data_IF_536913221252
#
_entry.id   IF_536913221252
#
_cell.length_a   1.000
_cell.length_b   1.000
_cell.length_c   1.000
_cell.angle_alpha   90.00
_cell.angle_beta   90.00
_cell.angle_gamma   90.00
#
_symmetry.space_group_name_H-M   'P 1'
#
loop_
_entity.id
_entity.type
_entity.pdbx_description
1 polymer ?
#
# COMPACT_ATOMS: atom_id res chain seq x y z
N UNK A 1 -4.03 -1.83 -49.44
CA UNK A 1 -4.99 -2.39 -48.52
C UNK A 1 -4.94 -2.29 -47.17
N UNK A 2 -5.86 -1.27 -46.86
CA UNK A 2 -5.42 -0.66 -45.73
C UNK A 2 -6.27 -1.35 -44.99
N UNK A 3 -5.50 -1.90 -43.89
CA UNK A 3 -5.60 -2.85 -42.51
C UNK A 3 -6.21 -1.62 -41.06
N UNK A 4 -7.77 -1.56 -41.84
CA UNK A 4 -8.37 -0.60 -40.58
C UNK A 4 -8.01 -1.38 -39.37
N UNK A 5 -7.55 -0.35 -38.47
CA UNK A 5 -7.21 -0.09 -37.06
C UNK A 5 -7.99 -0.02 -36.15
N UNK A 6 -9.13 -0.93 -36.51
CA UNK A 6 -10.79 -0.63 -35.29
C UNK A 6 -10.23 -0.74 -34.33
N UNK A 7 -10.64 0.67 -33.57
CA UNK A 7 -10.72 1.36 -32.32
C UNK A 7 -11.34 0.54 -31.69
N UNK A 8 -11.47 -1.08 -30.94
CA UNK A 8 -12.42 -1.27 -29.98
C UNK A 8 -11.79 -1.06 -29.11
N UNK A 9 -12.28 0.26 -28.39
CA UNK A 9 -12.30 0.18 -26.88
C UNK A 9 -13.12 -1.26 -26.51
N UNK A 10 -12.33 -2.08 -25.92
CA UNK A 10 -12.71 -3.01 -24.95
C UNK A 10 -13.70 -2.67 -23.90
N UNK A 11 -14.98 -2.23 -23.97
CA UNK A 11 -16.12 -2.32 -23.23
C UNK A 11 -15.85 -2.95 -22.50
N UNK A 12 -15.03 -2.54 -21.02
CA UNK A 12 -14.49 -3.62 -19.70
C UNK A 12 -15.71 -4.00 -18.72
N UNK A 13 -16.78 -4.85 -19.59
CA UNK A 13 -17.87 -5.00 -19.17
C UNK A 13 -17.62 -5.43 -17.47
N UNK A 14 -18.42 -4.84 -16.61
CA UNK A 14 -18.62 -4.80 -15.17
C UNK A 14 -18.63 -6.80 -15.25
N UNK A 15 -18.12 -7.24 -13.75
CA UNK A 15 -18.16 -8.42 -13.56
C UNK A 15 -18.38 -8.80 -11.75
N UNK A 16 -18.93 -9.73 -11.76
CA UNK A 16 -19.06 -10.03 -10.78
C UNK A 16 -18.68 -10.16 -9.70
N UNK A 17 -19.17 -9.97 -7.87
CA UNK A 17 -17.88 -10.39 -6.72
C UNK A 17 -17.41 -11.88 -7.12
N UNK A 18 -16.05 -11.97 -6.91
CA UNK A 18 -15.42 -13.47 -6.44
C UNK A 18 -15.09 -13.61 -7.93
N UNK A 19 -14.88 -13.33 -8.87
CA UNK A 19 -15.28 -13.57 -10.33
C UNK A 19 -13.96 -13.92 -11.05
N UNK A 20 -13.86 -15.01 -11.45
CA UNK A 20 -12.51 -15.50 -12.57
C UNK A 20 -12.64 -15.44 -13.75
N UNK A 21 -11.52 -15.36 -14.81
CA UNK A 21 -11.14 -15.41 -16.36
C UNK A 21 -10.36 -15.77 -16.54
N UNK A 22 -10.10 -15.98 -17.87
CA UNK A 22 -8.56 -16.00 -18.97
C UNK A 22 -8.52 -15.16 -19.71
N UNK A 23 -7.56 -14.15 -19.81
CA UNK A 23 -7.05 -13.67 -21.01
C UNK A 23 -7.85 -12.56 -20.90
N UNK A 24 -7.93 -11.20 -22.09
CA UNK A 24 -7.94 -10.00 -22.31
C UNK A 24 -10.00 -10.20 -22.07
N UNK A 25 -10.07 -8.93 -21.77
CA UNK A 25 -9.35 -7.93 -21.82
C UNK A 25 -8.99 -7.45 -20.41
N UNK A 26 -8.81 -8.53 -19.27
CA UNK A 26 -8.16 -8.23 -17.41
C UNK A 26 -6.90 -8.75 -17.66
N UNK A 27 -6.59 -10.05 -18.52
CA UNK A 27 -5.41 -10.73 -18.31
C UNK A 27 -4.80 -11.10 -19.78
N UNK A 28 -3.13 -10.70 -19.83
CA UNK A 28 -2.31 -11.09 -21.02
C UNK A 28 -2.35 -12.28 -21.96
N UNK A 29 -2.50 -12.22 -22.86
CA UNK A 29 -2.56 -13.49 -24.05
C UNK A 29 -1.33 -13.79 -24.86
N UNK A 30 -0.88 -14.78 -25.19
CA UNK A 30 0.67 -15.36 -25.91
C UNK A 30 1.71 -14.47 -25.35
N UNK A 31 1.25 -14.44 -24.09
CA UNK A 31 2.56 -13.52 -23.34
C UNK A 31 3.63 -14.70 -22.07
N UNK A 32 4.39 -15.16 -21.74
CA UNK A 32 5.84 -14.75 -22.46
C UNK A 32 6.04 -15.08 -24.14
N UNK A 33 4.88 -16.51 -24.46
CA UNK A 33 5.14 -16.92 -25.48
C UNK A 33 3.87 -17.18 -26.00
N UNK A 34 3.62 -17.24 -26.98
CA UNK A 34 2.40 -17.70 -27.88
C UNK A 34 1.54 -18.72 -27.03
N UNK A 35 0.13 -19.28 -26.72
CA UNK A 35 -0.41 -20.44 -26.01
C UNK A 35 -0.14 -20.00 -24.59
N UNK A 36 0.64 -19.05 -23.90
CA UNK A 36 0.61 -18.92 -22.54
C UNK A 36 -0.88 -17.59 -22.22
N UNK A 37 -1.66 -18.14 -21.71
CA UNK A 37 -2.96 -17.55 -21.32
C UNK A 37 -2.99 -17.25 -19.57
N UNK A 38 -2.90 -15.86 -19.10
CA UNK A 38 -3.27 -15.69 -17.84
C UNK A 38 -4.81 -16.02 -17.40
N UNK A 39 -4.60 -16.37 -16.23
CA UNK A 39 -5.79 -15.88 -15.50
C UNK A 39 -5.83 -14.81 -14.78
N UNK A 40 -7.18 -14.27 -14.34
CA UNK A 40 -7.35 -13.76 -13.59
C UNK A 40 -8.49 -13.84 -12.21
N UNK A 41 -7.85 -13.17 -11.38
CA UNK A 41 -9.60 -13.26 -10.44
C UNK A 41 -9.54 -12.05 -9.56
N UNK A 42 -10.82 -11.67 -9.49
CA UNK A 42 -11.21 -10.07 -8.40
C UNK A 42 -11.62 -10.87 -7.05
N UNK A 43 -11.29 -9.96 -5.76
CA UNK A 43 -11.78 -10.25 -4.97
C UNK A 43 -13.70 -9.91 -4.21
N UNK A 44 -13.45 -9.14 -2.69
CA UNK A 44 -14.94 -9.02 -2.73
C UNK A 44 -15.00 -7.59 -1.90
N UNK A 45 -13.83 -6.81 -2.31
CA UNK A 45 -13.69 -5.53 -2.15
C UNK A 45 -13.76 -4.13 -3.24
N UNK A 46 -15.03 -3.66 -3.52
CA UNK A 46 -14.30 -2.41 -4.48
C UNK A 46 -14.23 -1.04 -4.02
N UNK A 47 -13.90 -0.43 -4.75
CA UNK A 47 -13.28 1.31 -4.41
C UNK A 47 -14.38 2.05 -4.84
N UNK A 48 -14.11 3.33 -4.17
CA UNK A 48 -15.49 4.15 -4.33
C UNK A 48 -15.40 4.85 -5.75
N UNK A 49 -14.72 4.63 -6.78
CA UNK A 49 -14.57 4.56 -8.01
C UNK A 49 -15.45 3.31 -9.13
N UNK A 50 -15.46 2.16 -8.12
CA UNK A 50 -16.22 1.05 -9.03
C UNK A 50 -15.62 0.26 -9.50
N UNK A 51 -13.92 0.20 -9.24
CA UNK A 51 -12.94 -0.84 -9.41
C UNK A 51 -12.82 -1.88 -8.44
N UNK A 52 -12.64 -2.89 -8.80
CA UNK A 52 -12.06 -4.23 -7.74
C UNK A 52 -10.80 -3.67 -7.14
N UNK A 53 -10.55 -3.28 -5.80
CA UNK A 53 -9.24 -3.38 -5.08
C UNK A 53 -8.62 -4.20 -5.08
N UNK A 54 -9.14 -5.66 -4.93
CA UNK A 54 -8.32 -6.59 -4.88
C UNK A 54 -8.59 -6.91 -5.62
N UNK A 55 -7.24 -7.46 -6.96
CA UNK A 55 -7.17 -7.87 -8.24
C UNK A 55 -5.79 -8.86 -8.21
N UNK A 56 -6.26 -10.34 -8.43
CA UNK A 56 -4.91 -11.13 -8.65
C UNK A 56 -4.60 -11.75 -9.91
N UNK A 57 -3.42 -11.87 -10.83
CA UNK A 57 -3.29 -12.70 -11.70
C UNK A 57 -2.73 -14.04 -11.37
N UNK A 58 -2.91 -14.91 -12.08
CA UNK A 58 -2.35 -16.70 -12.11
C UNK A 58 -1.15 -16.66 -13.41
N UNK A 59 -0.21 -16.58 -13.24
CA UNK A 59 0.55 -18.05 -13.83
C UNK A 59 0.13 -18.52 -15.07
N UNK A 60 0.21 -18.45 -15.71
CA UNK A 60 0.16 -20.01 -17.13
C UNK A 60 0.92 -20.97 -16.57
N UNK A 61 -0.06 -22.37 -16.63
CA UNK A 61 0.74 -23.11 -16.33
C UNK A 61 2.14 -23.60 -16.55
N UNK A 62 2.83 -23.53 -17.58
CA UNK A 62 4.31 -23.47 -17.64
C UNK A 62 5.26 -22.44 -17.30
N UNK A 63 4.67 -21.46 -16.28
CA UNK A 63 5.44 -20.19 -15.45
C UNK A 63 5.02 -21.19 -13.91
N UNK A 64 4.38 -21.66 -13.65
CA UNK A 64 3.93 -22.27 -12.37
C UNK A 64 5.44 -22.89 -11.98
N UNK A 65 6.18 -22.60 -10.62
CA UNK A 65 7.49 -23.85 -10.41
C UNK A 65 6.56 -24.86 -10.03
N UNK A 66 5.40 -25.20 -9.52
CA UNK A 66 4.86 -26.29 -8.92
C UNK A 66 3.29 -26.62 -9.24
N UNK A 67 3.08 -27.97 -10.04
CA UNK A 67 1.66 -27.89 -10.15
C UNK A 67 0.42 -28.35 -9.11
N UNK A 68 1.26 -27.80 -7.66
CA UNK A 68 -0.01 -28.04 -7.01
C UNK A 68 -0.08 -26.76 -6.20
N UNK A 69 1.45 -25.89 -6.57
CA UNK A 69 0.92 -24.20 -5.76
C UNK A 69 1.37 -23.41 -6.79
N UNK A 70 -0.37 -23.06 -6.92
CA UNK A 70 -0.76 -21.52 -7.96
C UNK A 70 0.01 -20.20 -7.39
N UNK A 71 0.62 -19.81 -8.11
CA UNK A 71 1.26 -18.52 -7.97
C UNK A 71 0.30 -17.36 -8.54
N UNK A 72 -0.22 -16.73 -7.04
CA UNK A 72 -1.09 -15.40 -7.54
C UNK A 72 -0.29 -13.78 -7.26
N UNK A 73 -0.43 -13.40 -8.31
CA UNK A 73 -0.19 -11.86 -8.22
C UNK A 73 -1.14 -10.75 -8.22
N UNK A 74 -1.04 -10.52 -6.81
CA UNK A 74 -2.47 -9.82 -6.24
C UNK A 74 -1.91 -8.00 -6.30
N UNK A 75 -0.75 -7.33 -7.16
CA UNK A 75 -0.82 -6.25 -7.06
C UNK A 75 0.21 -6.02 -8.23
N UNK A 76 0.00 -4.58 -8.67
CA UNK A 76 1.32 -4.37 -10.13
C UNK A 76 2.71 -4.61 -9.48
N UNK A 77 3.03 -3.99 -8.00
CA UNK A 77 4.35 -4.35 -7.95
C UNK A 77 4.70 -5.70 -7.76
N UNK A 78 3.77 -6.60 -7.14
CA UNK A 78 4.74 -7.92 -7.92
C UNK A 78 4.66 -8.52 -8.94
N UNK A 79 3.70 -7.99 -10.13
CA UNK A 79 4.12 -8.07 -10.91
C UNK A 79 5.38 -7.61 -11.77
N UNK A 80 5.71 -6.46 -11.57
CA UNK A 80 7.17 -5.71 -11.80
C UNK A 80 8.14 -6.90 -12.00
N UNK A 81 7.98 -6.66 -10.27
CA UNK A 81 9.28 -7.90 -9.07
C UNK A 81 9.20 -9.13 -10.29
N UNK A 82 7.99 -9.86 -10.34
CA UNK A 82 8.11 -10.60 -11.38
C UNK A 82 8.75 -11.09 -12.31
N UNK A 83 8.19 -9.86 -13.18
CA UNK A 83 9.06 -9.28 -14.70
C UNK A 83 10.35 -9.34 -14.40
N UNK A 84 10.72 -8.33 -13.94
CA UNK A 84 12.31 -8.14 -13.60
C UNK A 84 12.80 -9.35 -13.28
N UNK A 85 12.26 -10.36 -12.34
CA UNK A 85 13.28 -11.66 -11.82
C UNK A 85 13.79 -12.90 -12.65
N UNK A 86 11.89 -12.97 -13.78
CA UNK A 86 12.22 -13.90 -14.20
C UNK A 86 12.21 -13.83 -16.11
N UNK A 87 11.99 -12.50 -16.21
CA UNK A 87 12.04 -12.10 -17.34
C UNK A 87 12.78 -10.85 -17.35
N UNK A 88 14.14 -10.40 -17.50
CA UNK A 88 14.56 -9.08 -17.21
C UNK A 88 14.60 -7.98 -18.59
N UNK A 89 14.14 -8.69 -19.72
CA UNK A 89 14.35 -8.42 -21.11
C UNK A 89 12.94 -7.68 -21.26
N UNK A 90 11.72 -8.05 -20.39
CA UNK A 90 10.35 -7.81 -20.40
C UNK A 90 10.19 -5.76 -20.49
N UNK A 91 9.97 -5.46 -21.43
CA UNK A 91 9.23 -4.38 -20.78
C UNK A 91 7.72 -4.52 -20.27
N UNK A 92 7.75 -3.35 -18.92
CA UNK A 92 6.62 -3.68 -18.04
C UNK A 92 5.45 -3.21 -18.42
N UNK A 93 5.64 -1.71 -19.23
CA UNK A 93 5.03 -1.03 -19.22
C UNK A 93 3.88 -1.54 -20.64
N UNK A 94 4.82 -1.99 -21.88
CA UNK A 94 4.27 -3.05 -22.77
C UNK A 94 3.23 -4.27 -22.56
N UNK A 95 3.78 -4.86 -21.39
CA UNK A 95 3.20 -5.63 -20.48
C UNK A 95 1.83 -5.38 -20.12
N UNK A 96 1.63 -4.12 -19.28
CA UNK A 96 0.94 -3.74 -18.85
C UNK A 96 -0.42 -3.09 -19.81
N UNK A 97 0.21 -2.82 -20.77
CA UNK A 97 -0.55 -1.77 -22.17
C UNK A 97 -1.68 -3.09 -23.07
N UNK A 98 -0.89 -4.42 -22.55
CA UNK A 98 -1.86 -5.85 -23.35
C UNK A 98 -2.99 -5.32 -22.93
N UNK A 99 -3.62 -5.31 -21.57
CA UNK A 99 -4.69 -5.60 -21.19
C UNK A 99 -5.39 -4.44 -19.74
N UNK A 100 -6.54 -4.07 -19.40
CA UNK A 100 -6.81 -3.60 -18.28
C UNK A 100 -7.06 -4.33 -17.49
N UNK A 101 -5.72 -3.51 -16.66
CA UNK A 101 -5.74 -3.44 -14.57
C UNK A 101 -6.46 -3.35 -14.32
N UNK A 102 -7.26 -2.65 -14.42
CA UNK A 102 -8.54 -2.21 -13.23
C UNK A 102 -9.68 -2.60 -13.86
N UNK A 103 -10.41 -3.54 -12.96
CA UNK A 103 -11.75 -4.69 -13.38
C UNK A 103 -12.99 -3.97 -13.12
N UNK A 104 -13.79 -2.70 -13.65
CA UNK A 104 -15.22 -3.02 -13.03
C UNK A 104 -15.72 -3.45 -12.24
N UNK A 105 -16.41 -3.36 -10.98
CA UNK A 105 -17.33 -4.10 -10.70
C UNK A 105 -19.18 -4.07 -11.20
N UNK A 106 -19.66 -4.80 -11.02
CA UNK A 106 -20.83 -4.74 -11.41
C UNK A 106 -21.86 -3.66 -10.42
N UNK A 107 -22.50 -2.59 -11.01
CA UNK A 107 -22.79 -2.04 -9.32
C UNK A 107 -24.48 -3.09 -8.98
N UNK A 108 -23.97 -3.53 -7.97
CA UNK A 108 -24.91 -4.06 -6.88
C UNK A 108 -26.06 -3.05 -6.83
N UNK A 109 -27.39 -3.60 -7.75
CA UNK A 109 -28.58 -2.45 -7.04
C UNK A 109 -28.76 -3.27 -6.14
N UNK A 110 -29.16 -1.69 -5.05
CA UNK A 110 -29.78 -2.24 -3.83
C UNK A 110 -31.43 -2.22 -4.03
N UNK A 111 -31.16 -3.82 -4.46
CA UNK A 111 -32.75 -3.68 -4.13
C UNK A 111 -33.02 -4.60 -2.84
N UNK A 112 -33.42 -3.33 -2.16
CA UNK A 112 -33.62 -3.62 -0.47
C UNK A 112 -35.12 -4.43 -0.89
N UNK A 113 -34.77 -5.48 -0.55
CA UNK A 113 -35.89 -7.39 0.56
C UNK A 113 -35.86 -7.93 -0.38
N UNK A 114 -34.89 -9.16 -0.37
CA UNK A 114 -35.99 -10.32 0.13
C UNK A 114 -35.22 -11.56 0.64
N UNK A 115 -35.30 -12.08 2.00
CA UNK A 115 -34.41 -13.13 2.40
C UNK A 115 -35.22 -14.70 1.63
N UNK A 116 -35.01 -15.03 1.14
CA UNK A 116 -35.47 -16.30 0.56
C UNK A 116 -34.10 -16.97 -0.01
N UNK A 117 -33.13 -17.91 1.31
CA UNK A 117 -33.72 -19.53 1.62
C UNK A 117 -34.06 -20.22 0.17
N UNK A 118 -33.05 -21.27 -0.05
CA UNK A 118 -32.96 -22.37 -1.00
C UNK A 118 -31.94 -23.43 0.20
N UNK A 119 -32.70 -24.11 0.45
CA UNK A 119 -32.26 -25.63 1.21
C UNK A 119 -32.63 -26.52 0.49
N UNK A 120 -31.72 -27.99 0.35
CA UNK A 120 -31.55 -29.29 0.05
C UNK A 120 -30.47 -29.13 -1.49
N UNK A 121 -29.27 -29.68 -0.99
CA UNK A 121 -29.38 -31.65 -0.66
C UNK A 121 -28.03 -31.29 0.78
N UNK A 122 -28.06 -32.09 1.63
CA UNK A 122 -28.23 -33.38 2.01
C UNK A 122 -28.35 -33.74 3.78
N UNK A 123 -29.54 -34.14 4.10
CA UNK A 123 -29.99 -34.88 5.54
C UNK A 123 -28.87 -35.91 5.57
N UNK A 124 -28.67 -36.30 6.59
CA UNK A 124 -28.93 -37.57 7.62
C UNK A 124 -28.15 -37.32 8.98
N UNK A 125 -29.01 -36.76 9.72
CA UNK A 125 -29.20 -38.11 11.07
C UNK A 125 -28.11 -37.66 12.11
N UNK A 126 -28.25 -36.83 13.62
CA UNK A 126 -28.65 -37.22 14.62
C UNK A 126 -28.41 -36.40 15.40
N UNK A 127 -29.65 -36.31 15.97
CA UNK A 127 -30.12 -35.41 17.78
C UNK A 127 -29.41 -34.61 18.82
N UNK A 128 -29.83 -33.97 19.18
CA UNK A 128 -29.83 -33.42 20.57
C UNK A 128 -30.30 -34.33 21.69
N UNK A 129 -30.19 -34.14 23.51
CA UNK A 129 -30.48 -33.17 23.64
C UNK A 129 -29.39 -32.84 24.72
N UNK A 130 -29.20 -31.10 24.86
CA UNK A 130 -30.15 -30.40 25.76
C UNK A 130 -30.35 -30.70 27.10
N UNK A 131 -29.03 -30.69 28.11
CA UNK A 131 -29.27 -30.38 29.68
C UNK A 131 -29.06 -29.28 30.16
N UNK A 132 -29.12 -28.08 30.70
CA UNK A 132 -28.56 -27.03 31.61
C UNK A 132 -28.09 -27.78 32.77
N UNK A 133 -27.39 -27.21 34.05
CA UNK A 133 -26.70 -26.98 35.61
C UNK A 133 -25.56 -26.64 35.28
N UNK A 134 -25.45 -25.60 35.65
CA UNK A 134 -24.80 -24.87 37.33
C UNK A 134 -23.03 -25.29 37.31
N UNK A 135 -22.26 -23.93 37.16
CA UNK A 135 -21.02 -24.02 38.13
C UNK A 135 -20.49 -25.07 38.93
N UNK A 136 -19.60 -25.31 38.82
CA UNK A 136 -18.49 -25.37 39.95
C UNK A 136 -17.30 -25.36 39.01
N UNK A 137 -16.15 -24.62 40.47
CA UNK A 137 -14.64 -24.38 40.24
C UNK A 137 -14.32 -25.69 40.40
N UNK A 138 -13.01 -26.03 39.60
CA UNK A 138 -11.41 -26.38 40.26
C UNK A 138 -10.55 -26.41 39.60
N UNK A 139 -9.35 -25.44 39.90
CA UNK A 139 -7.96 -25.80 39.93
C UNK A 139 -7.62 -27.18 38.98
N UNK A 140 -6.48 -27.12 37.72
CA UNK A 140 -5.66 -27.38 37.52
C UNK A 140 -5.03 -27.05 35.66
N UNK A 141 -3.92 -27.28 36.22
CA UNK A 141 -2.94 -26.59 34.77
C UNK A 141 -2.37 -27.32 33.82
N UNK A 142 -1.69 -27.05 32.76
CA UNK A 142 -1.73 -27.83 31.27
C UNK A 142 -0.54 -28.61 31.50
N UNK A 143 -0.26 -29.37 29.80
CA UNK A 143 0.32 -29.94 29.15
C UNK A 143 -0.48 -30.80 28.23
N UNK A 144 0.30 -30.92 26.90
CA UNK A 144 1.82 -30.48 25.74
C UNK A 144 0.63 -30.73 24.95
N UNK A 145 1.17 -29.49 23.46
CA UNK A 145 2.36 -30.35 22.61
C UNK A 145 1.72 -30.20 21.31
N UNK A 146 2.30 -29.75 20.25
CA UNK A 146 2.73 -30.29 18.81
C UNK A 146 1.63 -29.63 18.07
N UNK A 147 1.81 -29.14 16.87
CA UNK A 147 3.48 -29.43 15.77
C UNK A 147 3.36 -28.00 15.00
N UNK A 148 4.44 -28.26 14.82
CA UNK A 148 5.14 -27.00 13.28
C UNK A 148 5.02 -27.68 12.33
N UNK A 149 4.79 -26.84 10.92
CA UNK A 149 5.40 -26.55 9.68
C UNK A 149 5.17 -25.43 9.32
N UNK A 150 6.26 -25.01 8.17
CA UNK A 150 7.38 -25.27 7.67
C UNK A 150 8.48 -24.53 7.02
N UNK A 151 10.09 -24.63 7.08
CA UNK A 151 10.74 -23.97 6.05
C UNK A 151 10.46 -22.71 4.93
N UNK A 152 12.19 -21.99 5.73
CA UNK A 152 12.90 -22.00 4.94
C UNK A 152 13.26 -21.24 3.74
N UNK A 153 13.37 -20.09 3.60
CA UNK A 153 14.68 -20.52 2.95
C UNK A 153 15.37 -18.31 3.10
N UNK A 154 17.05 -18.67 2.52
CA UNK A 154 17.72 -17.62 3.05
C UNK A 154 17.89 -16.40 1.90
N UNK A 155 18.77 -15.34 2.66
CA UNK A 155 19.22 -14.52 1.92
C UNK A 155 19.96 -13.40 2.64
N UNK A 156 21.43 -13.14 2.62
CA UNK A 156 21.79 -12.19 3.48
C UNK A 156 22.54 -11.15 2.80
N UNK A 157 22.02 -10.13 3.95
CA UNK A 157 23.33 -8.25 3.08
C UNK A 157 23.54 -8.10 4.82
N UNK A 158 24.96 -7.26 4.82
CA UNK A 158 25.32 -6.83 6.03
C UNK A 158 25.31 -5.80 6.55
N UNK A 159 25.41 -5.09 7.92
CA UNK A 159 24.77 -4.35 8.61
C UNK A 159 25.78 -3.45 8.67
N UNK A 160 25.90 -1.81 8.24
CA UNK A 160 26.51 -0.99 8.71
C UNK A 160 26.17 -0.49 10.21
N UNK A 161 26.90 -0.51 11.16
CA UNK A 161 26.93 -0.15 12.24
C UNK A 161 26.87 1.31 12.74
N UNK A 162 26.12 2.11 13.73
CA UNK A 162 26.38 2.72 14.09
C UNK A 162 25.69 3.29 15.28
N UNK A 163 25.98 3.48 16.43
CA UNK A 163 25.10 3.71 17.82
C UNK A 163 25.61 5.00 18.55
N UNK A 164 24.80 5.85 18.95
CA UNK A 164 24.78 7.49 19.40
C UNK A 164 25.93 7.26 20.83
N UNK A 165 26.11 8.33 21.40
CA UNK A 165 26.17 9.43 22.02
C UNK A 165 25.87 10.72 22.56
N UNK A 166 25.02 11.38 23.72
CA UNK A 166 25.20 11.19 25.01
C UNK A 166 24.00 11.10 25.74
N UNK A 167 23.80 10.76 27.00
CA UNK A 167 23.88 11.22 28.28
C UNK A 167 23.93 12.80 28.22
N UNK A 168 22.90 13.13 29.08
CA UNK A 168 22.47 13.16 30.32
C UNK A 168 21.35 14.38 31.09
N UNK A 169 20.78 14.02 31.97
CA UNK A 169 20.46 14.85 32.99
C UNK A 169 18.96 14.70 33.36
N UNK A 170 18.65 14.62 35.16
CA UNK A 170 17.33 14.61 35.16
C UNK A 170 17.42 16.00 36.25
N UNK A 171 16.35 17.02 36.64
CA UNK A 171 16.05 17.37 38.11
C UNK A 171 14.25 17.62 37.88
N UNK A 172 13.99 17.15 38.58
CA UNK A 172 12.70 17.42 39.20
C UNK A 172 12.54 18.11 40.47
N UNK A 173 11.07 18.54 40.46
CA UNK A 173 10.78 19.00 41.60
C UNK A 173 9.20 20.15 41.65
N UNK A 174 8.15 19.37 42.31
CA UNK A 174 6.85 19.70 42.43
C UNK A 174 5.93 20.67 42.28
N UNK A 175 4.76 20.19 42.16
CA UNK A 175 3.50 21.32 41.73
C UNK A 175 2.69 21.94 43.08
N UNK A 176 1.58 22.28 42.86
CA UNK A 176 0.66 23.68 43.35
C UNK A 176 -0.08 23.93 44.81
N UNK A 177 -0.79 24.96 44.80
CA UNK A 177 -2.21 24.90 44.57
C UNK A 177 -3.13 25.89 44.71
N UNK A 178 -3.79 26.00 43.61
CA UNK A 178 -5.56 26.65 44.18
C UNK A 178 -5.88 27.97 44.49
N UNK A 179 -7.04 28.20 43.93
CA UNK A 179 -8.21 29.18 44.51
C UNK A 179 -8.45 31.00 44.28
N UNK A 180 -9.77 30.79 43.46
CA UNK A 180 -10.43 31.87 43.35
C UNK A 180 -11.30 32.66 44.47
N UNK A 181 -11.78 34.05 44.30
CA UNK A 181 -12.87 34.30 43.86
C UNK A 181 -13.47 35.95 43.69
N UNK A 182 -13.93 35.89 42.68
CA UNK A 182 -15.47 36.80 42.01
C UNK A 182 -15.61 38.20 42.15
N UNK A 183 -15.91 38.97 41.34
CA UNK A 183 -16.80 39.96 41.12
C UNK A 183 -16.46 41.41 40.61
N UNK A 184 -16.64 42.19 39.65
CA UNK A 184 -17.85 42.56 39.01
C UNK A 184 -18.45 43.82 38.18
N UNK A 185 -18.69 43.98 37.02
CA UNK A 185 -19.29 45.13 36.90
C UNK A 185 -18.22 46.71 35.77
N UNK A 186 -18.88 46.67 34.92
CA UNK A 186 -18.58 48.24 34.37
C UNK A 186 -17.80 49.08 33.15
N UNK A 187 -18.11 48.85 31.94
CA UNK A 187 -18.07 49.83 30.91
C UNK A 187 -16.89 51.46 31.11
N UNK A 188 -16.32 51.52 30.44
CA UNK A 188 -16.21 52.35 29.60
C UNK A 188 -15.55 54.19 30.68
N UNK A 189 -14.21 54.22 30.56
CA UNK A 189 -13.41 54.99 29.78
C UNK A 189 -11.90 55.00 30.04
N UNK A 190 -11.23 55.47 28.98
CA UNK A 190 -10.02 55.92 28.90
C UNK A 190 -8.96 55.58 30.14
N UNK A 191 -8.01 54.70 29.44
CA UNK A 191 -6.48 54.82 29.94
C UNK A 191 -5.91 54.48 28.41
N UNK A 192 -5.01 55.72 28.08
CA UNK A 192 -4.27 55.95 27.01
C UNK A 192 -3.09 55.22 27.74
N UNK A 193 -1.85 54.45 27.56
CA UNK A 193 -0.85 54.09 28.16
C UNK A 193 0.24 54.66 27.76
N UNK A 194 0.57 55.42 28.51
CA UNK A 194 1.63 56.27 28.39
C UNK A 194 3.33 55.16 28.39
N UNK A 195 3.14 54.54 26.94
CA UNK A 195 4.36 53.87 26.93
C UNK A 195 4.75 54.19 25.16
N UNK A 196 5.79 54.64 25.51
CA UNK A 196 6.93 54.85 23.84
C UNK A 196 6.94 53.37 23.42
N UNK A 197 6.15 52.97 22.99
CA UNK A 197 6.22 51.76 21.93
C UNK A 197 5.16 52.17 21.07
N UNK A 198 5.51 51.83 19.61
CA UNK A 198 5.49 52.29 18.40
C UNK A 198 3.80 51.63 17.92
N UNK A 199 2.93 52.43 17.24
CA UNK A 199 1.91 51.17 17.05
C UNK A 199 2.08 49.94 16.15
N UNK A 200 3.35 50.15 15.48
CA UNK A 200 3.77 49.03 14.81
C UNK A 200 4.14 48.10 16.13
N UNK A 201 4.52 47.87 17.11
CA UNK A 201 5.19 47.44 17.84
C UNK A 201 3.91 46.26 18.90
N UNK A 202 3.03 47.48 19.18
CA UNK A 202 1.42 46.55 20.27
C UNK A 202 0.79 45.94 19.00
N UNK A 203 0.70 46.09 17.80
CA UNK A 203 0.23 45.05 17.01
C UNK A 203 0.70 44.13 16.60
N UNK A 204 2.04 43.69 16.86
CA UNK A 204 3.13 42.63 17.10
C UNK A 204 3.19 42.19 17.51
N UNK A 205 2.84 42.79 19.09
CA UNK A 205 2.64 41.93 20.16
C UNK A 205 1.47 40.88 20.53
N UNK A 206 0.17 41.61 19.40
CA UNK A 206 -1.28 41.22 19.78
C UNK A 206 -1.38 39.50 19.33
N UNK A 207 -2.40 38.86 20.26
CA UNK A 207 -2.81 37.57 19.54
C UNK A 207 -3.43 37.53 18.07
N UNK A 208 -3.63 36.73 17.80
CA UNK A 208 -4.22 36.51 16.74
C UNK A 208 -5.72 36.75 16.80
N UNK A 209 -6.60 36.52 17.79
CA UNK A 209 -7.66 37.03 18.14
C UNK A 209 -7.71 38.15 18.38
N UNK A 210 -7.34 38.59 19.03
CA UNK A 210 -7.23 40.51 19.49
C UNK A 210 -7.02 41.11 18.21
N UNK A 211 -5.81 40.55 17.37
CA UNK A 211 -6.30 41.23 16.02
C UNK A 211 -7.15 41.14 14.86
N UNK A 212 -7.51 40.42 15.52
CA UNK A 212 -8.95 40.12 14.68
C UNK A 212 -10.04 40.59 14.97
N UNK A 213 -10.28 41.23 16.18
CA UNK A 213 -11.16 42.43 17.20
C UNK A 213 -11.14 43.41 16.54
N UNK A 214 -9.66 43.73 16.94
CA UNK A 214 -9.10 45.06 15.98
C UNK A 214 -9.25 45.10 14.14
N UNK A 215 -8.94 44.34 13.49
CA UNK A 215 -9.40 44.40 11.82
C UNK A 215 -11.33 44.56 11.77
N UNK A 216 -12.20 43.98 12.70
CA UNK A 216 -13.30 44.23 12.82
C UNK A 216 -13.88 45.51 13.19
N UNK A 217 -13.12 45.84 14.37
CA UNK A 217 -13.39 47.76 14.61
C UNK A 217 -12.81 48.61 13.44
N UNK A 218 -12.00 48.04 12.53
CA UNK A 218 -11.66 48.94 11.48
C UNK A 218 -13.26 48.60 10.40
N UNK A 219 -13.89 47.95 10.22
CA UNK A 219 -14.82 47.74 9.42
C UNK A 219 -15.99 49.08 9.47
N UNK A 220 -15.92 49.02 11.14
CA UNK A 220 -17.32 50.22 11.39
C UNK A 220 -16.60 51.69 11.14
N UNK A 221 -15.34 51.65 11.01
CA UNK A 221 -14.89 53.22 10.26
C UNK A 221 -14.93 53.44 8.77
N UNK A 222 -14.96 51.89 7.57
CA UNK A 222 -15.03 52.53 6.80
C UNK A 222 -16.11 52.16 5.85
N UNK A 223 -16.94 51.66 6.31
CA UNK A 223 -18.49 50.88 5.69
C UNK A 223 -19.20 51.99 6.11
N UNK A 224 -19.28 53.84 5.55
CA UNK A 224 -20.30 54.58 5.47
C UNK A 224 -20.76 54.33 4.09
N UNK A 225 -20.35 52.89 3.22
CA UNK A 225 -21.54 52.45 2.16
C UNK A 225 -22.39 51.84 2.69
N UNK A 226 -23.60 51.44 2.34
CA UNK A 226 -24.22 50.01 3.48
C UNK A 226 -23.94 48.90 2.54
N UNK A 227 -24.52 47.84 3.68
CA UNK A 227 -24.70 46.60 3.01
C UNK A 227 -25.39 46.17 2.86
N UNK A 228 -25.81 44.85 2.50
CA UNK A 228 -27.31 44.29 1.75
C UNK A 228 -26.68 42.26 1.55
N UNK A 229 -27.25 41.80 2.33
CA UNK A 229 -26.65 40.72 2.82
C UNK A 229 -27.94 39.39 2.44
N UNK A 230 -27.86 38.72 1.77
CA UNK A 230 -28.03 37.19 1.78
C UNK A 230 -29.54 37.11 1.24
N UNK A 231 -29.24 36.06 0.09
CA UNK A 231 -30.46 34.62 -0.44
C UNK A 231 -29.63 33.82 -1.41
N UNK A 232 -29.56 32.97 -1.24
CA UNK A 232 -28.71 31.99 -1.89
C UNK A 232 -29.76 31.11 -2.90
N UNK A 233 -30.72 32.19 -3.78
CA UNK A 233 -31.13 31.69 -5.29
C UNK A 233 -31.27 32.60 -6.16
N UNK A 234 -29.86 33.77 -5.65
CA UNK A 234 -30.28 34.62 -6.70
C UNK A 234 -28.86 34.68 -7.91
N UNK A 235 -27.98 33.67 -6.85
CA UNK A 235 -26.75 34.02 -7.66
C UNK A 235 -26.60 33.66 -9.67
N UNK A 236 -27.44 32.67 -10.25
CA UNK A 236 -27.36 31.87 -11.45
C UNK A 236 -27.68 34.13 -11.95
N UNK A 237 -28.39 34.57 -11.84
CA UNK A 237 -28.39 35.78 -12.01
C UNK A 237 -27.42 36.72 -11.86
N UNK A 238 -27.03 36.79 -10.98
CA UNK A 238 -25.52 37.64 -10.45
C UNK A 238 -24.80 37.50 -11.47
N UNK A 239 -24.25 36.07 -11.81
CA UNK A 239 -23.05 35.69 -12.36
C UNK A 239 -23.16 36.06 -14.08
N UNK A 240 -24.89 35.89 -14.05
CA UNK A 240 -25.12 36.32 -16.22
C UNK A 240 -25.17 37.79 -16.48
N UNK A 241 -25.70 38.56 -15.06
CA UNK A 241 -24.72 40.40 -14.77
C UNK A 241 -23.85 40.50 -14.95
N UNK A 242 -22.81 39.81 -14.38
CA UNK A 242 -21.44 39.94 -14.32
C UNK A 242 -20.95 39.96 -15.64
N UNK A 243 -21.45 38.79 -16.29
CA UNK A 243 -20.82 38.56 -17.68
C UNK A 243 -20.94 39.20 -18.55
N UNK A 244 -22.54 39.86 -18.56
CA UNK A 244 -22.61 40.91 -19.59
C UNK A 244 -21.98 42.54 -19.25
N UNK A 245 -21.87 42.39 -18.33
CA UNK A 245 -20.91 43.48 -17.72
C UNK A 245 -19.41 43.54 -18.21
N UNK A 246 -18.93 42.23 -17.89
CA UNK A 246 -17.44 42.46 -18.06
C UNK A 246 -17.41 42.51 -19.92
N UNK A 247 -18.45 41.80 -20.73
CA UNK A 247 -18.25 41.74 -22.00
C UNK A 247 -18.52 42.93 -22.08
N UNK A 248 -19.79 43.89 -22.01
CA UNK A 248 -19.53 45.03 -22.09
C UNK A 248 -18.07 46.10 -21.69
N UNK A 249 -17.51 45.98 -20.88
CA UNK A 249 -16.08 46.76 -20.65
C UNK A 249 -15.18 46.53 -21.77
N UNK A 250 -15.23 45.14 -21.65
CA UNK A 250 -14.48 44.39 -23.00
C UNK A 250 -14.39 44.64 -24.31
N UNK A 251 -15.68 45.50 -24.51
CA UNK A 251 -16.14 45.55 -26.12
C UNK A 251 -15.66 47.28 -26.23
N UNK A 252 -15.37 48.00 -25.09
CA UNK A 252 -15.23 49.58 -25.02
C UNK A 252 -13.73 49.35 -25.69
N UNK A 253 -12.59 48.33 -25.44
CA UNK A 253 -11.32 48.25 -26.36
C UNK A 253 -10.34 48.76 -25.02
N UNK A 254 -9.35 48.11 -24.83
CA UNK A 254 -8.18 48.16 -24.03
C UNK A 254 -7.51 49.70 -23.94
N UNK A 255 -7.32 50.62 -24.61
CA UNK A 255 -6.85 51.42 -24.67
C UNK A 255 -7.88 52.51 -23.70
N UNK A 256 -9.28 53.03 -23.92
CA UNK A 256 -9.95 53.29 -23.57
C UNK A 256 -10.59 52.56 -22.25
N UNK A 257 -10.26 51.69 -21.65
CA UNK A 257 -10.25 51.12 -20.38
C UNK A 257 -8.88 51.52 -19.94
N UNK A 258 -7.81 51.72 -20.22
CA UNK A 258 -6.52 52.43 -19.54
C UNK A 258 -6.80 54.14 -19.42
N UNK A 259 -7.63 54.46 -20.27
CA UNK A 259 -7.59 55.60 -19.77
C UNK A 259 -9.06 56.00 -18.90
N UNK A 260 -9.59 55.12 -18.73
CA UNK A 260 -10.92 55.56 -17.83
C UNK A 260 -10.68 54.98 -16.42
N UNK A 261 -9.32 53.96 -16.22
CA UNK A 261 -9.06 53.60 -14.84
C UNK A 261 -10.15 52.24 -15.08
N UNK A 262 -10.26 51.92 -15.55
CA UNK A 262 -11.73 50.56 -15.19
C UNK A 262 -11.14 49.05 -15.67
N UNK A 263 -9.93 49.23 -15.84
CA UNK A 263 -9.19 47.80 -15.56
C UNK A 263 -9.04 47.18 -14.54
N UNK A 264 -8.85 47.79 -13.58
CA UNK A 264 -9.04 47.01 -11.85
C UNK A 264 -10.89 46.27 -11.80
N UNK A 265 -11.71 47.26 -12.47
CA UNK A 265 -12.95 46.82 -12.74
C UNK A 265 -13.05 45.35 -13.41
N UNK A 266 -12.87 45.44 -14.56
CA UNK A 266 -12.35 44.31 -15.45
C UNK A 266 -11.56 43.28 -14.64
N UNK A 267 -10.65 43.35 -14.02
CA UNK A 267 -9.90 42.54 -13.29
C UNK A 267 -11.02 41.88 -11.95
N UNK A 268 -11.40 42.47 -11.25
CA UNK A 268 -12.60 42.04 -10.15
C UNK A 268 -13.76 41.67 -10.65
N UNK A 269 -14.28 41.86 -11.47
CA UNK A 269 -15.10 41.06 -12.52
C UNK A 269 -14.95 39.99 -12.81
N UNK A 270 -13.83 39.44 -13.61
CA UNK A 270 -12.76 38.12 -14.32
C UNK A 270 -13.12 37.11 -12.49
N UNK A 271 -12.41 38.11 -11.40
CA UNK A 271 -12.06 36.92 -9.95
C UNK A 271 -13.37 36.65 -9.51
N UNK A 272 -14.37 37.53 -10.32
CA UNK A 272 -16.16 37.29 -9.48
C UNK A 272 -16.53 35.87 -9.91
N UNK A 273 -15.71 36.06 -11.63
CA UNK A 273 -16.69 35.28 -12.38
C UNK A 273 -16.30 33.99 -12.36
N UNK A 274 -14.77 33.89 -11.91
CA UNK A 274 -14.14 32.35 -11.86
C UNK A 274 -14.62 31.73 -10.53
N UNK A 275 -15.56 32.34 -9.56
CA UNK A 275 -16.21 31.46 -8.88
C UNK A 275 -17.94 30.76 -9.44
N UNK A 276 -17.81 31.00 -10.70
CA UNK A 276 -19.09 30.26 -11.51
C UNK A 276 -19.09 29.21 -11.39
N UNK A 277 -19.58 28.34 -11.28
CA UNK A 277 -19.79 26.44 -10.85
C UNK A 277 -19.80 26.39 -12.95
N UNK A 278 -20.50 26.66 -13.56
CA UNK A 278 -20.71 26.50 -15.04
C UNK A 278 -19.93 27.27 -16.18
N UNK A 279 -19.09 27.44 -15.51
CA UNK A 279 -17.42 27.81 -16.54
C UNK A 279 -16.74 26.68 -16.97
N UNK A 280 -16.64 26.87 -18.54
CA UNK A 280 -15.90 26.17 -19.16
C UNK A 280 -14.18 25.78 -19.50
N UNK A 281 -13.67 24.79 -19.66
CA UNK A 281 -11.94 24.75 -19.34
C UNK A 281 -11.62 26.21 -19.96
N UNK A 282 -11.91 26.47 -21.09
CA UNK A 282 -11.64 27.60 -22.14
C UNK A 282 -11.72 28.95 -21.57
N UNK A 283 -13.06 29.13 -20.85
CA UNK A 283 -13.32 30.30 -20.17
C UNK A 283 -12.73 30.52 -19.20
N UNK A 284 -12.12 29.83 -18.00
CA UNK A 284 -11.67 29.81 -17.23
C UNK A 284 -9.96 29.93 -18.12
N UNK A 285 -9.75 29.68 -18.71
CA UNK A 285 -8.43 29.55 -19.55
C UNK A 285 -8.25 31.32 -19.88
N UNK A 286 -9.43 31.93 -20.55
CA UNK A 286 -9.61 33.31 -20.96
C UNK A 286 -9.34 34.29 -19.62
N UNK A 287 -10.21 33.88 -18.63
CA UNK A 287 -10.38 34.66 -17.20
C UNK A 287 -9.16 34.93 -16.90
N UNK A 288 -8.02 33.31 -17.13
CA UNK A 288 -6.73 33.39 -16.30
C UNK A 288 -5.54 34.74 -17.10
N UNK A 289 -6.06 34.75 -18.66
CA UNK A 289 -5.49 36.02 -19.38
C UNK A 289 -5.30 37.16 -18.88
N UNK A 290 -7.11 37.60 -18.54
CA UNK A 290 -7.08 38.74 -18.43
C UNK A 290 -6.37 39.43 -16.87
N UNK A 291 -6.03 37.97 -16.02
CA UNK A 291 -5.48 38.55 -15.02
C UNK A 291 -3.61 39.06 -15.50
N UNK A 292 -2.88 37.95 -16.36
CA UNK A 292 -1.48 38.26 -16.25
C UNK A 292 -1.76 39.71 -17.18
N UNK A 293 -2.22 40.18 -17.63
CA UNK A 293 -2.09 41.60 -18.37
C UNK A 293 -1.45 42.55 -16.70
N UNK A 294 -0.35 42.98 -16.41
CA UNK A 294 0.66 43.77 -15.76
C UNK A 294 -0.44 45.04 -15.56
N UNK A 295 -0.67 45.73 -14.33
CA UNK A 295 -1.36 46.74 -14.45
C UNK A 295 -0.70 47.82 -15.16
N UNK A 296 -1.24 48.57 -16.01
CA UNK A 296 -0.22 49.14 -16.08
C UNK A 296 -0.32 50.71 -16.01
N UNK A 297 -0.08 51.01 -14.73
CA UNK A 297 0.21 52.08 -13.51
C UNK A 297 1.33 52.20 -13.15
N UNK A 298 2.60 51.43 -13.63
CA UNK A 298 3.76 50.90 -13.07
C UNK A 298 4.89 52.58 -13.06
N UNK A 299 4.23 53.61 -14.23
CA UNK A 299 4.59 54.78 -14.58
C UNK A 299 4.36 56.48 -14.06
N UNK A 300 3.39 55.96 -12.79
CA UNK A 300 2.78 57.33 -12.31
C UNK A 300 2.77 57.26 -11.02
N UNK A 301 3.99 58.74 -10.71
CA UNK A 301 4.08 58.32 -9.28
C UNK A 301 3.47 58.22 -8.04
N UNK A 302 3.81 57.81 -7.62
CA UNK A 302 2.67 57.55 -5.78
C UNK A 302 2.45 58.84 -5.23
N UNK A 303 0.92 59.27 -5.11
CA UNK A 303 0.86 60.18 -4.31
C UNK A 303 0.06 59.24 -2.76
N UNK A 304 0.85 59.54 -1.77
CA UNK A 304 0.31 59.11 -0.73
C UNK A 304 -0.75 58.89 0.19
N UNK A 305 -1.76 58.22 -0.40
CA UNK A 305 -2.95 58.28 0.15
C UNK A 305 -3.24 57.28 0.74
N UNK A 306 -3.56 56.76 2.12
CA UNK A 306 -3.80 55.88 2.38
C UNK A 306 -5.16 55.17 2.13
N UNK A 307 -5.54 54.59 1.36
CA UNK A 307 -7.11 54.23 0.62
C UNK A 307 -7.83 53.30 1.75
N UNK A 308 -8.85 53.06 1.70
CA UNK A 308 -9.62 52.32 2.09
C UNK A 308 -9.23 51.21 1.71
N UNK A 309 -8.94 50.92 0.94
CA UNK A 309 -8.92 49.66 -0.20
C UNK A 309 -7.91 49.08 -0.18
N UNK A 310 -6.72 49.66 0.69
CA UNK A 310 -5.56 49.30 1.07
C UNK A 310 -5.82 47.60 2.29
N UNK A 311 -6.29 48.62 2.92
CA UNK A 311 -6.73 47.79 4.24
C UNK A 311 -7.79 46.66 3.97
N UNK A 312 -8.47 46.71 2.97
CA UNK A 312 -9.59 45.86 2.68
C UNK A 312 -9.23 44.52 2.41
N UNK A 313 -7.87 45.29 1.45
CA UNK A 313 -7.05 43.96 0.35
C UNK A 313 -5.70 43.42 1.91
N UNK A 314 -5.66 44.09 2.46
CA UNK A 314 -5.23 43.27 3.79
C UNK A 314 -5.76 42.39 4.29
N UNK A 315 -6.60 42.95 4.73
CA UNK A 315 -7.74 42.09 5.87
C UNK A 315 -7.98 40.98 4.58
N UNK A 316 -7.96 40.79 3.43
CA UNK A 316 -8.41 39.90 2.49
C UNK A 316 -7.38 38.57 3.05
N UNK A 317 -5.85 38.86 2.44
CA UNK A 317 -4.78 38.28 2.73
C UNK A 317 -4.59 37.96 3.44
N UNK A 318 -4.79 38.62 4.84
CA UNK A 318 -4.76 37.66 6.49
C UNK A 318 -5.58 37.06 6.32
N UNK A 319 -7.14 36.57 6.19
CA UNK A 319 -8.18 35.92 6.51
C UNK A 319 -7.69 34.47 5.89
N UNK A 320 -6.90 35.08 4.34
CA UNK A 320 -6.67 33.49 3.40
C UNK A 320 -5.34 33.31 3.85
N UNK A 321 -4.24 33.50 4.49
CA UNK A 321 -2.96 32.95 5.33
C UNK A 321 -3.35 32.44 6.48
N UNK A 322 -4.75 32.98 7.30
CA UNK A 322 -4.68 32.08 8.38
C UNK A 322 -5.40 30.89 7.93
N UNK A 323 -6.50 30.80 7.05
CA UNK A 323 -6.79 29.45 6.30
C UNK A 323 -5.90 28.64 6.11
N UNK A 324 -4.78 29.40 5.25
CA UNK A 324 -3.54 28.19 4.89
C UNK A 324 -2.60 27.92 5.56
N UNK A 325 -2.61 28.73 7.13
CA UNK A 325 -2.42 27.89 8.22
C UNK A 325 -2.82 27.17 8.84
N UNK A 326 -3.75 26.90 9.32
CA UNK A 326 -5.16 25.90 9.83
C UNK A 326 -5.04 24.30 8.81
N UNK A 327 -5.32 24.87 7.37
CA UNK A 327 -5.36 23.72 6.62
C UNK A 327 -3.58 23.00 6.69
N UNK A 328 -2.51 23.60 6.75
CA UNK A 328 -1.33 23.22 6.82
C UNK A 328 -0.60 22.55 8.52
N UNK A 329 -1.36 23.21 9.45
CA UNK A 329 -1.42 22.47 10.81
C UNK A 329 -2.76 20.94 11.21
N UNK A 330 -3.32 20.95 10.34
CA UNK A 330 -4.53 19.72 10.21
C UNK A 330 -3.75 18.71 9.40
N UNK A 331 -2.72 18.96 8.03
CA UNK A 331 -2.29 18.15 7.15
C UNK A 331 -0.70 17.99 8.33
N UNK A 332 -0.28 18.44 9.11
CA UNK A 332 1.09 18.07 10.03
C UNK A 332 0.41 17.61 11.18
N UNK A 333 -0.92 17.41 11.37
CA UNK A 333 -1.37 16.50 12.65
C UNK A 333 -1.46 14.97 11.80
N UNK A 334 -2.15 15.35 11.01
CA UNK A 334 -2.63 13.98 9.92
C UNK A 334 -1.64 13.14 9.89
N UNK A 335 0.19 13.64 9.33
CA UNK A 335 1.31 13.13 9.12
C UNK A 335 1.82 12.67 10.50
N UNK A 336 1.50 13.41 11.17
CA UNK A 336 2.08 12.98 12.58
C UNK A 336 1.65 12.04 13.04
N UNK A 337 0.38 11.58 12.93
CA UNK A 337 -0.60 10.44 13.11
C UNK A 337 0.19 9.39 12.79
N UNK A 338 0.22 9.63 10.68
CA UNK A 338 0.55 8.05 10.32
C UNK A 338 1.97 7.69 10.52
N UNK A 339 2.86 9.08 11.23
CA UNK A 339 4.20 8.41 10.84
C UNK A 339 4.29 7.62 12.49
N UNK A 340 3.40 7.55 13.43
CA UNK A 340 3.10 6.95 14.78
C UNK A 340 2.72 5.76 14.53
N UNK A 341 1.65 6.01 13.19
CA UNK A 341 0.87 4.14 13.16
C UNK A 341 2.70 3.47 12.17
N UNK A 342 3.32 3.93 11.63
CA UNK A 342 4.37 3.33 11.18
C UNK A 342 5.22 2.86 12.35
N UNK A 343 5.60 3.38 13.08
CA UNK A 343 6.45 3.33 14.63
C UNK A 343 6.23 2.05 15.31
N UNK A 344 4.60 2.74 15.17
CA UNK A 344 4.14 0.90 16.05
C UNK A 344 4.29 -0.45 15.26
N UNK A 345 4.29 -0.41 13.60
CA UNK A 345 4.45 -1.37 12.86
C UNK A 345 6.11 -1.50 12.81
N UNK A 346 7.04 -0.57 13.18
CA UNK A 346 7.86 -1.06 13.10
C UNK A 346 8.29 -1.70 14.56
N UNK A 347 8.02 -1.00 15.25
CA UNK A 347 8.26 -1.86 17.14
C UNK A 347 7.52 -3.30 16.69
N UNK A 348 6.65 -3.66 15.78
CA UNK A 348 5.97 -5.20 15.98
C UNK A 348 6.51 -6.60 15.26
N UNK A 349 7.09 -5.51 13.73
CA UNK A 349 8.21 -6.18 13.31
C UNK A 349 9.84 -6.28 13.84
N UNK A 350 10.34 -5.15 14.34
CA UNK A 350 11.19 -5.46 15.63
C UNK A 350 11.41 -6.97 17.00
N UNK A 351 10.03 -7.09 17.44
CA UNK A 351 9.83 -7.62 18.73
C UNK A 351 9.12 -9.45 17.32
N UNK A 352 9.07 -9.42 16.07
CA UNK A 352 8.92 -10.73 15.29
C UNK A 352 10.54 -10.91 15.01
N UNK A 353 11.57 -10.45 14.72
CA UNK A 353 12.59 -10.36 14.07
C UNK A 353 13.68 -10.91 15.33
N UNK A 354 13.31 -10.38 16.46
CA UNK A 354 13.43 -11.19 17.83
C UNK A 354 13.36 -12.15 17.95
N UNK A 355 12.10 -12.76 17.86
CA UNK A 355 11.71 -13.90 18.02
C UNK A 355 12.54 -14.77 16.97
N UNK A 356 12.15 -14.26 15.44
CA UNK A 356 12.89 -15.57 14.71
C UNK A 356 14.30 -15.77 14.84
N UNK A 357 15.18 -14.32 15.40
CA UNK A 357 16.24 -14.55 15.65
C UNK A 357 16.84 -15.50 17.13
N UNK A 358 15.88 -15.70 18.10
CA UNK A 358 16.51 -16.78 18.59
C UNK A 358 15.98 -18.14 18.45
N UNK A 359 15.04 -18.68 17.70
CA UNK A 359 14.93 -19.44 16.76
C UNK A 359 15.58 -19.93 15.73
N UNK A 360 15.95 -19.10 14.94
CA UNK A 360 17.74 -19.37 14.24
C UNK A 360 19.20 -19.75 15.03
N UNK A 361 19.40 -19.47 15.89
CA UNK A 361 20.67 -19.65 17.02
C UNK A 361 20.18 -20.70 17.68
N UNK A 362 18.99 -20.99 17.82
CA UNK A 362 18.57 -22.54 18.42
C UNK A 362 18.52 -23.75 17.46
N UNK A 363 18.34 -23.41 16.71
CA UNK A 363 18.44 -24.65 15.37
C UNK A 363 19.44 -24.36 14.58
N UNK A 364 20.55 -23.38 14.70
CA UNK A 364 22.32 -23.28 14.47
C UNK A 364 23.18 -24.18 15.44
N UNK A 365 22.26 -24.22 16.90
CA UNK A 365 23.02 -25.21 17.76
C UNK A 365 22.76 -26.82 17.52
N UNK A 366 21.72 -27.12 17.54
CA UNK A 366 21.04 -28.36 16.91
C UNK A 366 21.68 -29.09 15.46
N UNK A 367 21.84 -28.27 14.98
CA UNK A 367 22.57 -28.30 13.47
C UNK A 367 24.32 -29.10 13.71
N UNK A 368 24.53 -27.93 14.41
CA UNK A 368 26.16 -28.05 15.05
C UNK A 368 26.21 -29.43 15.80
N UNK A 369 25.05 -30.01 16.44
CA UNK A 369 25.19 -30.79 17.67
C UNK A 369 25.02 -32.02 16.54
N UNK A 370 24.29 -32.53 15.63
CA UNK A 370 24.02 -33.07 14.88
C UNK A 370 24.89 -33.80 13.61
N UNK A 371 25.60 -32.35 13.33
CA UNK A 371 26.72 -32.23 12.31
C UNK A 371 28.22 -33.30 13.56
N UNK A 372 28.14 -32.86 14.75
CA UNK A 372 29.40 -33.76 14.98
C UNK A 372 29.12 -35.56 15.22
N UNK A 373 27.66 -35.83 15.65
CA UNK A 373 27.24 -36.72 15.87
C UNK A 373 27.58 -37.23 14.45
N UNK A 374 26.91 -37.11 13.27
CA UNK A 374 27.25 -36.88 12.11
C UNK A 374 28.44 -37.94 12.08
N UNK A 375 29.72 -36.79 12.33
CA UNK A 375 31.12 -37.26 12.41
C UNK A 375 31.74 -38.24 12.94
N UNK A 376 31.55 -38.40 14.22
CA UNK A 376 31.37 -39.76 15.20
C UNK A 376 31.30 -40.80 14.61
N UNK A 377 30.10 -40.90 14.20
CA UNK A 377 29.82 -42.02 12.89
C UNK A 377 30.28 -42.28 11.90
N UNK A 378 30.74 -41.40 11.05
CA UNK A 378 31.82 -41.59 10.25
C UNK A 378 32.92 -41.89 10.07
N UNK A 379 33.47 -41.69 11.21
CA UNK A 379 35.01 -42.02 11.99
C UNK A 379 35.00 -43.60 12.45
N UNK A 380 33.38 -43.98 13.34
CA UNK A 380 33.07 -45.26 13.72
C UNK A 380 33.32 -46.21 12.48
N UNK A 381 31.94 -45.69 11.32
CA UNK A 381 32.19 -46.46 10.27
C UNK A 381 33.57 -46.76 9.79
N UNK A 382 34.60 -45.82 8.87
CA UNK A 382 35.65 -45.72 8.70
C UNK A 382 36.01 -46.95 9.72
N UNK A 383 36.31 -46.96 10.44
CA UNK A 383 37.38 -47.59 11.38
C UNK A 383 36.66 -49.23 11.27
N UNK A 384 35.49 -49.54 10.98
CA UNK A 384 34.52 -50.48 10.74
C UNK A 384 35.33 -51.45 9.98
N UNK A 385 34.86 -50.28 8.53
CA UNK A 385 35.60 -50.69 7.60
C UNK A 385 36.91 -50.94 6.89
N UNK A 386 38.08 -50.15 7.90
CA UNK A 386 39.50 -50.53 7.45
C UNK A 386 39.40 -51.76 8.10
N UNK A 387 39.09 -52.57 9.62
CA UNK A 387 38.90 -53.78 9.78
C UNK A 387 38.33 -54.65 8.99
N UNK A 388 37.23 -54.23 8.56
CA UNK A 388 36.40 -55.92 7.84
C UNK A 388 36.74 -55.67 6.00
N UNK A 389 37.53 -54.82 5.80
CA UNK A 389 37.87 -54.94 4.69
C UNK A 389 39.07 -55.98 4.21
N UNK A 390 40.33 -55.90 4.74
CA UNK A 390 40.96 -57.20 4.70
C UNK A 390 40.31 -58.70 4.72
N UNK A 391 39.52 -58.73 5.95
CA UNK A 391 39.17 -59.90 6.39
C UNK A 391 37.63 -60.40 5.55
N UNK A 392 37.18 -59.73 4.86
CA UNK A 392 36.40 -59.81 3.48
C UNK A 392 36.97 -60.32 2.05
N UNK A 393 38.24 -60.02 2.07
CA UNK A 393 39.01 -60.02 1.04
C UNK A 393 39.31 -61.47 1.34
N UNK A 394 40.01 -61.62 2.30
CA UNK A 394 40.63 -63.22 2.61
C UNK A 394 39.10 -64.37 2.33
N UNK A 395 38.08 -63.81 3.60
CA UNK A 395 37.50 -64.64 3.18
C UNK A 395 36.55 -65.03 1.36
N UNK A 396 37.12 -64.24 0.76
CA UNK A 396 36.71 -64.01 -0.90
C UNK A 396 37.73 -65.21 -1.53
N UNK A 397 38.80 -65.02 -1.12
CA UNK A 397 40.26 -66.10 -1.73
C UNK A 397 40.04 -67.14 -1.24
N UNK A 398 39.76 -67.18 0.15
CA UNK A 398 39.27 -68.64 0.76
C UNK A 398 38.36 -69.45 -0.05
N UNK A 399 37.16 -68.89 -0.58
CA UNK A 399 36.12 -69.30 -1.07
C UNK A 399 36.60 -70.02 -2.45
N UNK A 400 37.11 -69.11 -2.79
CA UNK A 400 37.80 -69.66 -4.88
C UNK A 400 39.20 -70.47 -4.37
N UNK A 401 39.91 -70.93 -3.21
CA UNK A 401 40.14 -71.66 -3.59
C UNK A 401 39.40 -73.07 -2.77
N UNK A 402 38.46 -73.21 -2.27
CA UNK A 402 37.75 -74.19 -2.40
C UNK A 402 36.68 -74.42 -3.85
N UNK A 403 36.83 -73.85 -4.20
CA UNK A 403 36.10 -73.58 -5.29
C UNK A 403 36.59 -74.61 -6.54
N UNK A 404 38.22 -73.99 -6.65
CA UNK A 404 39.60 -74.65 -7.62
C UNK A 404 39.28 -76.13 -6.92
N UNK A 405 39.30 -76.13 -6.06
CA UNK A 405 39.18 -77.50 -5.16
C UNK A 405 38.22 -78.61 -5.60
N UNK A 406 36.75 -77.92 -5.03
CA UNK A 406 35.52 -78.81 -5.49
C UNK A 406 35.76 -78.76 -6.87
N UNK A 407 36.03 -78.02 -8.05
CA UNK A 407 36.07 -78.51 -9.59
C UNK A 407 37.51 -79.56 -10.10
N UNK A 408 38.23 -79.25 -9.65
CA UNK A 408 39.44 -80.05 -9.55
C UNK A 408 39.05 -81.83 -9.21
N UNK A 409 38.52 -81.72 -8.37
CA UNK A 409 37.63 -83.15 -7.43
C UNK A 409 36.56 -83.42 -8.53
N UNK A 410 36.00 -82.76 -8.84
CA UNK A 410 34.80 -82.93 -10.26
C UNK A 410 35.61 -83.76 -11.05
N UNK A 411 36.56 -82.62 -12.07
CA UNK A 411 37.36 -83.18 -12.94
C UNK A 411 37.90 -84.64 -12.62
N UNK A 412 38.88 -84.85 -11.68
CA UNK A 412 39.18 -86.20 -11.30
C UNK A 412 38.67 -87.13 -10.96
N UNK A 413 37.33 -87.25 -10.58
CA UNK A 413 35.43 -88.01 -10.67
C UNK A 413 35.80 -88.37 -12.21
N UNK A 414 35.33 -87.38 -12.91
CA UNK A 414 34.82 -87.71 -14.11
C UNK A 414 35.81 -88.12 -14.87
N UNK A 415 37.12 -88.02 -14.63
CA UNK A 415 37.89 -88.57 -15.37
C UNK A 415 38.03 -90.00 -15.18
N UNK A 416 37.92 -90.52 -13.42
CA UNK A 416 37.15 -92.06 -13.18
C UNK A 416 36.79 -92.67 -14.09
N UNK A 417 36.18 -91.97 -14.70
CA UNK A 417 34.63 -92.79 -15.41
C UNK A 417 34.71 -92.61 -16.98
N UNK A 418 36.09 -92.22 -17.27
CA UNK A 418 36.17 -92.05 -18.70
C UNK A 418 36.39 -93.84 -19.35
N UNK A 419 36.80 -94.46 -18.56
CA UNK A 419 36.90 -95.68 -19.58
C UNK A 419 35.32 -96.61 -19.53
N UNK A 420 34.32 -95.78 -18.73
CA UNK A 420 33.33 -96.36 -19.26
C UNK A 420 32.31 -95.47 -20.13
N UNK A 421 33.35 -94.61 -21.27
CA UNK A 421 32.44 -93.73 -22.78
C UNK A 421 32.30 -94.40 -23.33
N UNK A 422 31.81 -95.94 -23.71
CA UNK A 422 31.51 -96.38 -24.17
C UNK A 422 30.36 -97.89 -23.62
N UNK A 423 29.69 -97.53 -22.23
CA UNK A 423 29.39 -98.82 -21.47
C UNK A 423 28.07 -98.30 -21.89
N UNK A 424 26.98 -98.43 -22.82
CA UNK A 424 25.73 -98.98 -22.73
C UNK A 424 25.22 -100.25 -22.34
N UNK A 425 24.43 -99.07 -21.19
CA UNK A 425 23.28 -100.28 -19.91
C UNK A 425 22.68 -100.76 -21.42
N UNK A 426 22.59 -102.19 -21.87
CA UNK A 426 21.95 -103.21 -22.51
C UNK A 426 20.53 -103.49 -21.65
N UNK A 427 19.95 -102.96 -22.09
CA UNK A 427 18.10 -102.91 -21.20
C UNK A 427 17.62 -104.49 -21.69
N UNK A 428 18.17 -105.49 -20.35
CA UNK A 428 17.84 -106.95 -20.50
C UNK A 428 15.77 -106.80 -21.17
N UNK A 429 15.64 -106.86 -22.52
CA UNK A 429 14.51 -107.19 -22.37
C UNK A 429 14.26 -108.69 -22.31
N UNK A 430 13.38 -108.89 -21.08
CA UNK A 430 12.57 -110.34 -20.73
C UNK A 430 11.74 -109.83 -19.64
#
# INVERSE_FOLDING_TARGET
MEIEVSDYTLDSMPVPLCASGQGLPYAPVDWPNRGDVWTWKVGNKVNPFGYYRHRYLLLPPRLQKSPTRKEWLGSKLAITRYLQSEFPEADVDAFFAMFTWNIPAEKMSVEKGKKIEAKKIAEKKRKRPSSSRAITITKKQPKSESQISTRTRSSARKFISLSAHNTTTSADVNSPPAAEPLQNDQSALACRPHDSKSLADHLAEMSSEEFEIYLNSLDGTLTNSAPEAINSHVQIDEFKKVRDELTSLLSIGIPSLIASNKLLEVQNLSYKLQSDPHLTKEEHSMLNLIQEIPPASKDLPENEGGSSDNIISMKIQYMLCKDKIALLQAEDASASSAIQEIDQEISKLQSRRAKLAKAVAKNQKRITELASTQNQVFDSVAKIADVAAPTASNRVSQRQMKQKGISKRGSDNLAKFAPLNGFSFRRRSE
#
